data_IF_546713545495
#
_entry.id   IF_546713545495
#
_cell.length_a   1.000
_cell.length_b   1.000
_cell.length_c   1.000
_cell.angle_alpha   90.00
_cell.angle_beta   90.00
_cell.angle_gamma   90.00
#
_symmetry.space_group_name_H-M   'P 1'
#
loop_
_entity.id
_entity.type
_entity.pdbx_description
1 polymer ?
#
# COMPACT_ATOMS: atom_id res chain seq x y z
N UNK A 1 3.54 12.92 14.45
CA UNK A 1 3.97 11.75 14.41
C UNK A 1 5.35 11.36 13.77
N UNK A 2 6.10 10.73 14.06
CA UNK A 2 7.16 10.13 13.59
C UNK A 2 6.98 9.16 12.35
N UNK A 3 7.76 9.09 11.48
CA UNK A 3 7.36 8.40 10.09
C UNK A 3 7.59 6.91 10.43
N UNK A 4 6.77 6.01 10.63
CA UNK A 4 6.42 4.21 10.54
C UNK A 4 8.09 4.13 10.22
N UNK A 5 8.50 3.16 11.15
CA UNK A 5 10.17 2.62 10.64
C UNK A 5 10.40 2.32 9.57
N UNK A 6 9.31 1.26 8.94
CA UNK A 6 9.54 0.55 7.95
C UNK A 6 9.81 1.96 6.38
N UNK A 7 9.01 3.07 6.64
CA UNK A 7 9.67 4.14 5.91
C UNK A 7 10.62 4.84 5.88
N UNK A 8 11.31 5.13 6.99
CA UNK A 8 12.65 6.11 7.27
C UNK A 8 13.94 5.71 6.52
N UNK A 9 14.23 4.30 5.88
CA UNK A 9 14.89 4.13 5.04
C UNK A 9 15.15 4.27 3.44
N UNK A 10 13.87 5.26 3.39
CA UNK A 10 13.57 5.80 1.45
C UNK A 10 14.58 6.48 1.41
N UNK A 11 15.18 6.25 -0.43
CA UNK A 11 15.93 7.21 -0.73
C UNK A 11 15.69 8.56 -1.12
N UNK A 12 14.23 8.72 -1.24
CA UNK A 12 13.42 9.51 -1.02
C UNK A 12 11.80 8.88 -0.97
N UNK A 13 11.06 10.19 0.21
CA UNK A 13 9.15 9.76 0.68
C UNK A 13 8.72 9.54 -0.74
N UNK A 14 8.20 8.49 -1.17
CA UNK A 14 7.87 8.58 -2.48
C UNK A 14 7.63 6.95 -2.29
N UNK A 15 5.90 6.89 -2.44
CA UNK A 15 5.36 5.15 -3.32
C UNK A 15 4.67 5.45 -4.52
N UNK A 16 5.50 4.84 -5.43
CA UNK A 16 5.19 4.10 -5.98
C UNK A 16 3.25 3.67 -6.08
N UNK A 17 2.72 4.34 -7.10
CA UNK A 17 1.13 4.12 -7.20
C UNK A 17 1.09 2.70 -7.64
N UNK A 18 -0.06 2.04 -7.21
CA UNK A 18 -0.57 0.99 -7.14
C UNK A 18 -1.73 1.06 -8.47
N UNK A 19 -1.12 1.34 -10.20
CA UNK A 19 -1.63 1.21 -11.30
C UNK A 19 -2.07 0.13 -11.81
N UNK A 20 -3.92 -0.16 -11.71
CA UNK A 20 -4.35 -1.08 -12.59
C UNK A 20 -4.08 -1.71 -13.93
N UNK A 21 -3.37 -2.80 -13.91
CA UNK A 21 -2.88 -3.65 -15.37
C UNK A 21 -1.06 -3.23 -15.58
N UNK A 22 -0.75 -1.99 -15.05
CA UNK A 22 0.22 -1.71 -15.50
C UNK A 22 1.53 -2.05 -13.91
N UNK A 23 1.17 -2.24 -12.96
CA UNK A 23 2.08 -2.75 -11.71
C UNK A 23 2.05 -4.19 -11.55
N UNK A 24 2.83 -4.76 -11.67
CA UNK A 24 3.27 -6.04 -11.97
C UNK A 24 4.88 -6.15 -11.18
N UNK A 25 5.12 -7.49 -10.36
CA UNK A 25 6.50 -7.95 -9.74
C UNK A 25 7.59 -6.91 -10.37
N UNK A 26 7.90 -6.82 -11.71
CA UNK A 26 9.00 -6.23 -12.27
C UNK A 26 9.37 -4.97 -12.48
N UNK A 27 7.79 -4.24 -12.13
CA UNK A 27 7.78 -2.73 -11.56
C UNK A 27 8.05 -2.51 -10.32
N UNK A 28 7.35 -3.37 -9.71
CA UNK A 28 7.09 -3.20 -8.02
C UNK A 28 8.83 -3.36 -7.31
N UNK A 29 9.61 -4.37 -8.34
CA UNK A 29 10.95 -4.72 -8.09
C UNK A 29 11.82 -3.34 -8.30
N UNK A 30 11.91 -2.98 -9.65
CA UNK A 30 12.75 -2.07 -9.90
C UNK A 30 12.27 -0.42 -9.01
N UNK A 31 10.91 -0.25 -8.69
CA UNK A 31 10.94 0.78 -7.59
C UNK A 31 11.51 0.54 -6.20
N UNK A 32 10.90 -0.37 -5.51
CA UNK A 32 12.04 -1.01 -4.64
C UNK A 32 13.54 -0.88 -4.62
N UNK A 33 14.38 -1.51 -5.47
CA UNK A 33 15.71 -1.16 -5.42
C UNK A 33 16.53 0.22 -6.18
N UNK A 34 15.44 0.85 -6.74
CA UNK A 34 15.66 2.19 -6.69
C UNK A 34 15.72 2.98 -5.36
N UNK A 35 14.96 2.70 -4.00
CA UNK A 35 14.88 3.25 -2.85
C UNK A 35 13.58 3.47 -2.73
N UNK A 36 12.32 3.24 -3.68
CA UNK A 36 10.70 3.89 -3.29
C UNK A 36 10.32 3.30 -2.62
N UNK A 37 9.13 3.36 -2.18
CA UNK A 37 8.25 1.64 -1.86
C UNK A 37 7.37 1.45 -3.34
N UNK A 38 7.69 0.53 -3.63
CA UNK A 38 6.93 -0.52 -4.85
C UNK A 38 6.00 -0.73 -4.69
N UNK A 39 5.04 -0.67 -5.34
CA UNK A 39 3.22 -1.12 -5.16
C UNK A 39 2.77 -1.86 -6.76
N UNK A 40 1.24 -3.01 -5.96
CA UNK A 40 0.79 -3.51 -6.92
C UNK A 40 -0.68 -3.45 -6.30
N UNK A 41 -1.48 -3.58 -7.30
CA UNK A 41 -3.04 -4.01 -6.92
C UNK A 41 -2.75 -5.46 -6.66
N UNK A 42 -3.58 -6.21 -5.59
CA UNK A 42 -3.94 -7.61 -5.79
C UNK A 42 -4.41 -8.06 -6.38
N UNK A 43 -5.41 -7.19 -7.07
CA UNK A 43 -6.36 -7.59 -8.15
C UNK A 43 -5.75 -7.48 -9.45
N UNK A 44 -4.30 -7.25 -9.89
CA UNK A 44 -4.00 -7.52 -11.07
C UNK A 44 -3.15 -9.02 -11.25
N UNK A 45 -3.38 -9.56 -10.40
CA UNK A 45 -2.43 -11.07 -10.45
C UNK A 45 -4.02 -11.95 -10.69
N UNK A 46 -3.99 -11.97 -11.83
CA UNK A 46 -4.88 -13.48 -12.51
C UNK A 46 -4.46 -14.15 -13.30
N UNK A 47 -5.10 -15.24 -12.95
CA UNK A 47 -6.08 -15.93 -11.41
C UNK A 47 -5.47 -15.52 -10.17
N UNK A 48 -6.50 -15.65 -8.86
CA UNK A 48 -5.91 -15.12 -7.79
C UNK A 48 -4.81 -16.53 -7.12
N UNK A 49 -4.51 -17.19 -8.17
CA UNK A 49 -3.39 -17.75 -7.15
C UNK A 49 -2.12 -17.46 -7.78
N UNK A 50 -2.01 -16.48 -8.95
CA UNK A 50 -0.93 -16.06 -9.58
C UNK A 50 -0.29 -15.15 -8.39
N UNK A 51 -1.40 -14.30 -7.39
CA UNK A 51 -0.62 -13.54 -6.31
C UNK A 51 0.20 -13.92 -5.37
N UNK A 52 0.36 -15.44 -5.34
CA UNK A 52 1.45 -16.37 -4.13
C UNK A 52 2.35 -16.64 -5.15
N UNK A 53 2.73 -16.58 -6.84
CA UNK A 53 3.96 -16.44 -7.25
C UNK A 53 4.22 -15.30 -7.34
N UNK A 54 3.67 -14.11 -7.41
CA UNK A 54 4.09 -12.84 -7.84
C UNK A 54 4.65 -12.34 -6.26
N UNK A 55 3.81 -13.15 -5.46
CA UNK A 55 5.02 -12.06 -3.71
C UNK A 55 6.03 -12.83 -3.63
N UNK A 56 6.05 -14.57 -4.04
CA UNK A 56 7.58 -15.23 -3.81
C UNK A 56 8.53 -14.54 -4.80
N UNK A 57 7.81 -14.31 -6.10
CA UNK A 57 9.01 -13.23 -7.15
C UNK A 57 9.51 -12.20 -5.97
N UNK A 58 8.65 -11.02 -5.71
CA UNK A 58 9.17 -10.06 -5.45
C UNK A 58 10.14 -10.70 -3.99
N UNK A 59 9.52 -11.21 -3.08
CA UNK A 59 10.31 -11.66 -2.02
C UNK A 59 11.47 -12.14 -1.91
N UNK A 60 11.65 -12.99 -2.77
CA UNK A 60 12.99 -13.26 -3.50
C UNK A 60 13.82 -12.69 -4.21
N UNK A 61 13.63 -11.85 -4.71
CA UNK A 61 14.40 -11.31 -5.92
C UNK A 61 14.93 -9.77 -4.81
N UNK A 62 14.00 -9.00 -3.72
CA UNK A 62 14.33 -8.26 -3.05
C UNK A 62 15.34 -8.91 -1.97
N UNK A 63 14.99 -9.81 -1.16
CA UNK A 63 16.07 -10.49 -0.60
C UNK A 63 17.35 -10.93 -0.79
N UNK A 64 17.47 -11.18 -2.19
CA UNK A 64 18.65 -11.39 -2.86
C UNK A 64 19.45 -10.39 -3.29
N UNK A 65 18.66 -9.28 -3.49
CA UNK A 65 18.94 -8.05 -3.87
C UNK A 65 19.74 -6.92 -2.61
N UNK A 66 18.80 -7.73 -1.28
CA UNK A 66 19.31 -7.01 -0.03
C UNK A 66 20.86 -7.59 0.32
N UNK A 67 21.43 -8.85 0.12
CA UNK A 67 22.42 -9.38 0.00
C UNK A 67 23.57 -9.35 -0.40
N UNK A 68 23.01 -8.86 -1.48
CA UNK A 68 24.27 -8.06 -2.72
C UNK A 68 24.49 -6.79 -2.61
N UNK A 69 23.73 -6.03 -2.24
CA UNK A 69 23.98 -4.62 -1.71
C UNK A 69 23.39 -4.15 -0.20
N UNK A 70 24.28 -4.58 0.62
CA UNK A 70 23.90 -4.50 2.27
C UNK A 70 24.16 -3.27 2.72
N UNK A 71 24.55 -2.19 1.55
CA UNK A 71 24.99 -0.80 1.79
C UNK A 71 23.68 0.10 1.29
N UNK A 72 23.08 -0.44 0.26
CA UNK A 72 21.99 0.27 -0.51
C UNK A 72 20.74 -0.92 -0.07
N UNK A 73 20.23 -1.10 0.80
CA UNK A 73 19.31 -2.40 0.39
C UNK A 73 17.78 -1.82 -0.30
N UNK A 74 16.85 -2.58 -0.44
CA UNK A 74 15.47 -2.14 -1.17
C UNK A 74 14.69 -1.56 0.04
N UNK A 75 14.12 -0.67 -0.60
CA UNK A 75 12.66 0.07 0.09
C UNK A 75 11.83 -1.40 -0.01
N UNK A 76 10.63 -1.39 1.47
CA UNK A 76 9.40 -2.15 1.53
C UNK A 76 8.59 -1.66 0.03
N UNK A 77 7.75 -3.25 -0.51
CA UNK A 77 6.94 -2.90 -1.35
C UNK A 77 5.49 -3.28 -0.48
N UNK A 78 4.73 -2.50 -1.11
CA UNK A 78 3.17 -2.37 -1.03
C UNK A 78 2.42 -3.41 -2.05
N UNK A 79 1.12 -3.97 -1.53
CA UNK A 79 0.20 -4.59 -2.01
C UNK A 79 -0.84 -3.72 -1.50
N UNK A 80 -1.93 -3.27 -2.96
CA UNK A 80 -3.06 -2.49 -2.73
C UNK A 80 -4.37 -3.75 -2.76
N UNK A 81 -4.63 -3.06 -1.65
CA UNK A 81 -6.47 -4.27 -1.54
C UNK A 81 -7.53 -3.04 -1.44
N UNK A 82 -8.44 -3.99 -2.34
CA UNK A 82 -10.08 -3.40 -2.64
C UNK A 82 -10.54 -3.98 -1.36
N UNK A 83 -10.98 -3.19 -0.29
CA UNK A 83 -11.62 -3.72 1.04
C UNK A 83 -13.28 -3.76 0.67
N UNK A 84 -14.00 -3.23 -0.37
CA UNK A 84 -15.12 -3.40 -0.30
C UNK A 84 -15.36 -4.80 -0.50
N UNK A 85 -17.15 -4.91 -0.07
CA UNK A 85 -17.63 -6.05 0.30
C UNK A 85 -18.00 -6.68 -1.38
N UNK A 86 -17.54 -5.94 -2.71
CA UNK A 86 -17.86 -6.26 -3.41
C UNK A 86 -16.28 -7.15 -3.98
N UNK A 87 -15.32 -7.11 -3.41
CA UNK A 87 -14.13 -7.70 -3.61
C UNK A 87 -14.45 -9.26 -2.69
N UNK A 88 -14.95 -10.69 -3.40
CA UNK A 88 -14.76 -11.51 -3.20
C UNK A 88 -13.55 -12.47 -2.68
N UNK A 89 -12.62 -11.64 -3.43
CA UNK A 89 -10.91 -12.60 -3.26
C UNK A 89 -10.40 -12.25 -1.69
N UNK A 90 -10.95 -10.77 -0.84
CA UNK A 90 -10.18 -9.90 -0.14
C UNK A 90 -9.72 -11.00 0.82
N UNK A 91 -10.35 -12.14 1.35
CA UNK A 91 -9.61 -12.97 2.24
C UNK A 91 -8.25 -14.01 1.87
N UNK A 92 -8.70 -14.16 0.65
CA UNK A 92 -8.14 -15.31 -0.09
C UNK A 92 -6.36 -13.92 -0.16
N UNK A 93 -6.50 -13.06 -0.86
CA UNK A 93 -5.31 -12.25 -0.90
C UNK A 93 -5.15 -11.78 0.17
N UNK A 94 -5.98 -11.16 1.46
CA UNK A 94 -5.12 -11.36 2.46
C UNK A 94 -4.33 -12.31 3.64
N UNK A 95 -4.19 -13.72 3.25
CA UNK A 95 -3.88 -14.89 3.41
C UNK A 95 -2.46 -15.35 2.93
N UNK A 96 -2.96 -14.41 1.60
CA UNK A 96 -1.31 -14.66 0.68
C UNK A 96 -0.03 -13.34 1.62
N UNK A 97 -1.01 -12.41 1.50
CA UNK A 97 -0.57 -11.15 2.11
C UNK A 97 0.31 -11.64 3.79
N UNK A 98 0.01 -12.51 4.54
CA UNK A 98 0.48 -12.60 6.02
C UNK A 98 1.49 -13.84 5.72
N UNK A 99 0.44 -14.65 4.97
CA UNK A 99 2.18 -15.65 4.26
C UNK A 99 3.55 -15.23 3.79
N UNK A 100 3.05 -14.28 2.93
CA UNK A 100 4.58 -13.36 2.67
C UNK A 100 5.29 -11.98 3.77
N UNK A 101 3.81 -11.80 4.83
CA UNK A 101 4.50 -10.69 6.12
C UNK A 101 4.74 -9.40 5.00
N UNK A 102 3.54 -9.09 3.97
CA UNK A 102 3.87 -7.93 3.19
C UNK A 102 4.27 -6.12 3.88
N UNK A 103 5.00 -5.75 3.97
CA UNK A 103 5.36 -4.72 4.83
C UNK A 103 4.41 -3.63 4.76
N UNK A 104 3.57 -3.14 3.70
CA UNK A 104 3.17 -2.05 3.52
C UNK A 104 1.60 -3.14 2.75
N UNK A 105 0.03 -2.77 3.55
CA UNK A 105 -0.69 -2.49 2.73
C UNK A 105 -1.50 -1.92 2.71
N UNK A 106 -2.36 -1.13 1.04
CA UNK A 106 -2.74 0.22 0.63
C UNK A 106 -4.32 -0.34 0.83
N UNK A 107 -5.01 0.41 1.59
CA UNK A 107 -6.19 -0.23 1.62
C UNK A 107 -7.38 0.84 0.79
N UNK A 108 -8.56 0.15 -0.15
CA UNK A 108 -9.13 1.43 -0.96
C UNK A 108 -10.64 0.81 -0.46
N UNK A 109 -11.40 1.60 -0.72
CA UNK A 109 -12.91 1.61 -1.15
C UNK A 109 -13.88 1.45 0.61
N UNK A 110 -13.01 1.89 1.39
CA UNK A 110 -13.38 1.61 3.03
C UNK A 110 -12.76 1.08 3.94
N UNK A 111 -12.69 1.41 5.51
CA UNK A 111 -11.90 1.15 6.08
C UNK A 111 -12.34 -0.38 6.54
N UNK A 112 -11.33 -1.12 7.08
CA UNK A 112 -11.98 -2.57 7.87
C UNK A 112 -11.06 -2.69 9.07
N UNK A 113 -10.98 -2.70 10.66
CA UNK A 113 -10.73 -2.88 11.88
C UNK A 113 -10.05 -4.48 11.74
N UNK A 114 -10.91 -5.45 10.73
CA UNK A 114 -10.10 -6.60 11.17
C UNK A 114 -9.47 -6.71 10.08
N UNK A 115 -9.12 -6.30 8.67
CA UNK A 115 -8.04 -6.07 7.94
C UNK A 115 -6.66 -5.49 8.70
N UNK A 116 -7.04 -4.34 8.95
CA UNK A 116 -6.12 -3.83 9.67
C UNK A 116 -5.31 -4.26 10.99
N UNK A 117 -5.59 -4.99 11.84
CA UNK A 117 -5.58 -5.71 12.89
C UNK A 117 -4.63 -7.03 11.92
N UNK A 118 -5.04 -7.58 11.14
CA UNK A 118 -4.12 -8.82 10.15
C UNK A 118 -3.10 -8.03 9.85
N UNK A 119 -2.97 -7.39 8.99
CA UNK A 119 -2.08 -6.46 9.13
C UNK A 119 -0.93 -5.64 9.88
N UNK A 120 -1.60 -5.73 11.29
CA UNK A 120 -0.17 -5.38 12.40
C UNK A 120 -0.30 -7.06 12.91
N UNK A 121 -0.71 -8.18 13.38
CA UNK A 121 -0.70 -8.89 13.13
C UNK A 121 0.74 -9.68 13.17
N UNK A 122 1.16 -8.94 11.70
CA UNK A 122 2.35 -9.87 11.05
C UNK A 122 3.07 -8.38 11.19
N UNK A 123 3.44 -7.71 11.31
CA UNK A 123 4.10 -6.32 11.75
C UNK A 123 4.31 -5.59 10.52
N UNK A 124 3.14 -5.74 9.47
CA UNK A 124 3.04 -4.91 8.66
C UNK A 124 2.52 -3.03 9.00
N UNK A 125 2.29 -2.33 8.41
CA UNK A 125 1.83 -1.44 8.88
C UNK A 125 0.50 -0.98 7.00
N UNK A 126 -0.30 0.08 7.71
CA UNK A 126 -1.68 0.28 6.69
C UNK A 126 -1.75 1.54 6.12
N UNK A 127 -1.50 2.05 4.95
CA UNK A 127 -1.91 3.50 4.37
C UNK A 127 -3.10 2.99 3.69
N UNK A 128 -4.18 3.93 4.09
CA UNK A 128 -5.70 3.94 3.53
C UNK A 128 -6.07 5.26 3.08
N UNK A 129 -6.18 4.63 1.77
CA UNK A 129 -6.67 6.27 0.49
C UNK A 129 -7.96 6.90 0.82
N UNK A 130 -8.05 8.01 1.15
CA UNK A 130 -8.93 9.10 1.45
C UNK A 130 -9.35 9.86 0.52
N UNK A 131 -10.69 10.43 0.11
CA UNK A 131 -10.81 11.40 -0.41
C UNK A 131 -11.89 12.87 0.18
N UNK A 132 -11.76 12.71 1.54
CA UNK A 132 -12.37 13.72 2.03
C UNK A 132 -12.13 13.67 3.74
N UNK A 133 -12.33 14.27 5.07
CA UNK A 133 -12.09 14.30 5.93
C UNK A 133 -12.67 13.31 6.61
N UNK A 134 -14.00 13.20 6.38
CA UNK A 134 -14.65 12.02 6.92
C UNK A 134 -14.57 10.79 6.86
N UNK A 135 -14.16 10.38 5.93
CA UNK A 135 -12.90 9.37 5.69
C UNK A 135 -11.97 9.00 5.85
N UNK A 136 -11.03 10.11 6.18
CA UNK A 136 -10.21 10.55 6.77
C UNK A 136 -9.68 9.34 8.48
N UNK A 137 -11.32 10.47 9.05
CA UNK A 137 -11.60 10.33 10.32
C UNK A 137 -11.98 8.60 10.81
N UNK A 138 -12.67 7.75 9.38
CA UNK A 138 -13.09 6.80 9.90
C UNK A 138 -11.85 5.16 9.15
N UNK A 139 -10.69 5.99 8.67
CA UNK A 139 -9.94 5.28 8.50
C UNK A 139 -8.57 5.24 9.88
N UNK A 140 -8.67 6.26 10.76
CA UNK A 140 -7.69 6.53 11.78
C UNK A 140 -8.61 5.89 12.70
N UNK A 141 -9.74 6.00 13.28
CA UNK A 141 -10.73 5.06 13.97
C UNK A 141 -10.71 3.55 14.07
N UNK A 142 -10.36 3.55 12.43
CA UNK A 142 -10.16 1.73 12.32
C UNK A 142 -8.78 0.97 12.32
N UNK A 143 -7.72 2.21 12.77
CA UNK A 143 -6.21 2.00 12.99
C UNK A 143 -5.88 1.85 12.01
N UNK A 144 -6.07 2.78 10.62
CA UNK A 144 -4.95 2.92 9.61
C UNK A 144 -3.49 3.61 10.32
N UNK A 145 -1.97 3.41 9.78
CA UNK A 145 -1.01 4.00 10.24
C UNK A 145 -0.66 4.95 9.62
N UNK A 146 -1.29 5.32 8.49
CA UNK A 146 -1.06 6.72 7.58
C UNK A 146 -2.41 6.81 6.76
N UNK A 147 -2.73 7.82 5.99
CA UNK A 147 -3.63 8.39 5.07
C UNK A 147 -2.69 8.63 3.57
N UNK A 148 -3.47 8.07 2.73
CA UNK A 148 -2.89 8.40 1.53
C UNK A 148 -4.42 9.59 0.81
N UNK A 149 -3.60 10.92 0.43
CA UNK A 149 -5.18 11.30 0.01
C UNK A 149 -4.96 11.85 -1.27
N UNK A 150 -6.36 10.98 -2.15
CA UNK A 150 -6.27 11.25 -3.01
C UNK A 150 -7.30 12.58 -3.52
N UNK A 151 -6.85 13.18 -4.28
CA UNK A 151 -7.15 14.63 -4.31
C UNK A 151 -7.71 14.95 -5.70
N UNK A 152 -8.41 16.45 -6.41
CA UNK A 152 -8.44 16.51 -7.51
C UNK A 152 -7.32 16.46 -8.27
N UNK A 153 -7.40 15.31 -9.45
CA UNK A 153 -5.86 15.18 -10.54
C UNK A 153 -5.31 14.48 -10.09
N UNK A 154 -5.95 13.58 -9.01
CA UNK A 154 -4.78 12.30 -9.11
C UNK A 154 -5.12 10.77 -10.13
N UNK A 155 -4.81 10.52 -10.49
CA UNK A 155 -4.56 9.25 -11.11
C UNK A 155 -6.54 8.18 -11.17
N UNK A 156 -7.01 7.47 -11.56
CA UNK A 156 -8.17 6.43 -11.37
C UNK A 156 -9.06 7.55 -10.01
N UNK A 157 -9.73 7.24 -9.30
CA UNK A 157 -10.73 7.26 -8.62
C UNK A 157 -10.39 8.37 -7.07
N UNK A 158 -10.29 9.63 -8.19
CA UNK A 158 -9.89 10.85 -7.43
C UNK A 158 -11.37 11.66 -6.46
N UNK A 159 -10.70 12.49 -5.86
CA UNK A 159 -11.34 12.64 -4.76
C UNK A 159 -11.87 14.46 -5.34
N UNK A 160 -12.80 14.97 -4.77
CA UNK A 160 -12.75 16.24 -5.89
C UNK A 160 -12.55 17.61 -4.98
N UNK A 161 -11.56 17.10 -4.10
CA UNK A 161 -10.59 18.26 -3.32
C UNK A 161 -9.61 19.17 -4.00
N UNK A 162 -9.20 20.20 -3.98
CA UNK A 162 -7.75 20.46 -4.36
C UNK A 162 -6.84 19.94 -3.79
N UNK A 163 -5.76 19.81 -3.64
CA UNK A 163 -4.84 18.66 -2.58
C UNK A 163 -4.60 19.83 -1.25
N UNK A 164 -4.49 21.31 -1.77
CA UNK A 164 -4.20 22.37 -0.62
C UNK A 164 -6.01 22.01 0.36
N UNK A 165 -6.88 22.05 -0.42
CA UNK A 165 -8.16 22.17 0.44
C UNK A 165 -8.00 20.81 1.58
N UNK A 166 -7.58 19.46 0.95
CA UNK A 166 -7.63 18.02 1.32
C UNK A 166 -6.64 18.40 2.52
N UNK A 167 -5.80 18.49 2.86
CA UNK A 167 -4.71 18.43 3.18
C UNK A 167 -4.68 19.49 4.82
N UNK A 168 -5.04 20.99 3.94
CA UNK A 168 -5.02 21.90 5.05
C UNK A 168 -6.47 21.98 5.90
N UNK A 169 -6.43 22.01 7.22
CA UNK A 169 -7.30 21.69 8.35
C UNK A 169 -7.63 22.99 8.66
N UNK A 170 -7.15 23.88 7.85
CA UNK A 170 -8.15 25.25 8.40
C UNK A 170 -8.80 25.85 7.51
N UNK A 171 -8.97 25.16 6.16
CA UNK A 171 -9.58 25.38 4.93
C UNK A 171 -10.88 24.71 5.33
N UNK A 172 -11.91 24.20 6.04
CA UNK A 172 -12.71 23.13 6.40
C UNK A 172 -13.36 23.49 7.67
N UNK A 173 -13.49 24.91 8.03
CA UNK A 173 -14.54 25.74 8.75
C UNK A 173 -15.57 26.45 7.89
#
# INVERSE_FOLDING_TARGET
>A
MPLPKLLQGLRIPVVGAPLFIISNPKLVIAQCTAGIVGSMPALNARPAEQLDEWLAEITETLAAWNRAHPERPAAPFAINQIVHKSNDRLEHDMQVCAKYKVPVVITSLGARTDVNDAVHAWGGIVLHDIINNAFANKAIDKGADGLIAVAAGAGGHAGVKSPFALIDRKSVV
#
